data_IF_890186998608
#
_entry.id   IF_890186998608
#
_cell.length_a   1.000
_cell.length_b   1.000
_cell.length_c   1.000
_cell.angle_alpha   90.00
_cell.angle_beta   90.00
_cell.angle_gamma   90.00
#
_symmetry.space_group_name_H-M   'P 1'
#
loop_
_entity.id
_entity.type
_entity.pdbx_description
1 polymer ?
#
# COMPACT_ATOMS: atom_id res chain seq x y z
N UNK A 1 -0.44 -9.30 -13.34
CA UNK A 1 -0.24 -10.12 -12.17
C UNK A 1 0.66 -9.59 -11.44
N UNK A 2 1.85 -10.27 -12.38
CA UNK A 2 3.30 -10.37 -12.37
C UNK A 2 4.03 -9.38 -12.56
N UNK A 3 4.03 -8.32 -13.95
CA UNK A 3 4.49 -7.63 -14.16
C UNK A 3 3.76 -6.55 -13.19
N UNK A 4 2.99 -6.11 -12.57
CA UNK A 4 2.50 -5.55 -12.27
C UNK A 4 2.65 -5.57 -10.68
N UNK A 5 2.88 -6.30 -10.28
CA UNK A 5 3.85 -6.59 -8.80
C UNK A 5 5.32 -6.29 -8.87
N UNK A 6 5.78 -6.84 -9.91
CA UNK A 6 7.16 -6.47 -10.38
C UNK A 6 7.46 -5.07 -10.50
N UNK A 7 6.37 -3.80 -10.69
CA UNK A 7 6.68 -2.65 -11.17
C UNK A 7 6.40 -1.78 -9.25
N UNK A 8 5.27 -2.31 -8.78
CA UNK A 8 5.07 -1.72 -7.35
C UNK A 8 6.53 -2.57 -6.88
N UNK A 9 6.94 -3.99 -6.65
CA UNK A 9 8.38 -3.56 -5.97
C UNK A 9 9.60 -2.89 -6.49
N UNK A 10 9.71 -2.69 -8.10
CA UNK A 10 10.29 -1.47 -8.30
C UNK A 10 10.74 -0.02 -7.46
N UNK A 11 8.63 0.20 -7.67
CA UNK A 11 8.76 1.71 -6.93
C UNK A 11 9.10 1.86 -5.63
N UNK A 12 8.67 0.56 -4.67
CA UNK A 12 8.63 0.58 -3.54
C UNK A 12 10.45 0.68 -3.26
N UNK A 13 11.59 -0.34 -3.56
CA UNK A 13 12.52 -0.12 -3.68
C UNK A 13 13.04 1.32 -3.89
N UNK A 14 12.58 1.63 -4.80
CA UNK A 14 13.16 3.25 -5.33
C UNK A 14 12.22 4.76 -4.41
N UNK A 15 11.89 4.05 -3.73
CA UNK A 15 11.27 5.43 -2.36
C UNK A 15 9.67 5.24 -2.14
N UNK A 16 9.14 4.44 -2.40
CA UNK A 16 7.17 4.18 -2.10
C UNK A 16 7.41 3.64 -1.03
N UNK A 17 6.93 4.00 0.28
CA UNK A 17 6.91 3.04 1.55
C UNK A 17 6.49 1.66 1.13
N UNK A 18 5.20 1.98 1.39
CA UNK A 18 4.51 0.67 0.77
C UNK A 18 3.16 0.86 -1.06
N UNK A 19 3.33 -0.54 -1.65
CA UNK A 19 2.32 -0.95 -2.55
C UNK A 19 1.75 -2.30 -1.77
N UNK A 20 -0.13 -1.78 -2.40
CA UNK A 20 -1.07 -3.03 -2.28
C UNK A 20 -1.85 -3.29 -3.62
N UNK A 21 -1.71 -4.62 -4.03
CA UNK A 21 -2.34 -5.11 -4.77
C UNK A 21 -4.09 -6.03 -4.67
N UNK A 22 -5.13 -5.75 -5.01
CA UNK A 22 -5.96 -6.97 -4.64
C UNK A 22 -5.64 -8.63 -5.58
N UNK A 23 -5.50 -9.49 -4.98
CA UNK A 23 -4.40 -11.10 -5.59
C UNK A 23 -5.71 -12.31 -5.14
N UNK A 24 -6.27 -12.56 -6.00
CA UNK A 24 -6.84 -14.25 -5.70
C UNK A 24 -6.08 -15.05 -5.46
N UNK A 25 -6.86 -15.61 -3.96
CA UNK A 25 -5.77 -16.38 -2.98
C UNK A 25 -5.23 -17.42 -3.63
N UNK A 26 -5.26 -18.21 -4.70
CA UNK A 26 -4.86 -18.98 -5.47
C UNK A 26 -3.29 -18.49 -6.27
N UNK A 27 -3.18 -17.18 -6.22
CA UNK A 27 -1.92 -16.51 -6.82
C UNK A 27 -1.03 -16.27 -5.75
N UNK A 28 -1.21 -15.94 -4.29
CA UNK A 28 -0.51 -15.41 -3.01
C UNK A 28 0.81 -15.97 -3.01
N UNK A 29 0.63 -17.46 -3.38
CA UNK A 29 2.34 -18.18 -2.91
C UNK A 29 3.17 -17.82 -4.10
N UNK A 30 2.23 -17.21 -5.40
CA UNK A 30 3.51 -16.92 -6.67
C UNK A 30 3.65 -15.62 -6.04
N UNK A 31 2.87 -14.74 -5.26
CA UNK A 31 3.63 -13.59 -5.78
C UNK A 31 4.57 -13.86 -4.42
N UNK A 32 4.52 -14.13 -3.09
CA UNK A 32 5.36 -14.54 -2.11
C UNK A 32 6.84 -14.21 -3.10
N UNK A 33 6.59 -15.82 -3.76
CA UNK A 33 8.06 -15.84 -4.63
C UNK A 33 8.69 -14.85 -5.14
N UNK A 34 7.52 -13.92 -5.90
CA UNK A 34 8.56 -12.66 -6.40
C UNK A 34 8.97 -11.22 -5.57
N UNK A 35 7.85 -11.05 -4.57
CA UNK A 35 8.42 -10.52 -3.38
C UNK A 35 9.66 -10.75 -3.05
N UNK A 36 9.55 -11.69 -2.37
CA UNK A 36 11.20 -12.42 -1.68
C UNK A 36 12.40 -12.62 -2.35
N UNK A 37 12.18 -12.34 -4.02
CA UNK A 37 13.74 -12.29 -4.77
C UNK A 37 13.83 -10.83 -4.92
N UNK A 38 12.98 -10.09 -4.38
CA UNK A 38 13.92 -8.39 -4.43
C UNK A 38 13.79 -7.52 -3.29
N UNK A 39 14.09 -8.77 -2.08
CA UNK A 39 14.38 -8.62 -0.48
C UNK A 39 13.42 -7.84 0.28
N UNK A 40 12.02 -7.34 -0.41
CA UNK A 40 11.23 -7.02 0.39
C UNK A 40 10.14 -7.79 1.23
N UNK A 41 9.49 -7.25 2.08
CA UNK A 41 8.27 -7.68 3.14
C UNK A 41 7.32 -7.89 2.19
N UNK A 42 6.26 -8.46 2.83
CA UNK A 42 4.93 -9.04 2.13
C UNK A 42 4.03 -8.82 3.53
N UNK A 43 2.74 -8.31 3.06
CA UNK A 43 1.66 -9.10 4.52
C UNK A 43 0.22 -9.23 3.14
N UNK A 44 -0.33 -10.08 3.87
CA UNK A 44 -1.63 -10.57 3.50
C UNK A 44 -2.86 -10.56 3.99
N UNK A 45 -4.17 -9.69 3.73
CA UNK A 45 -5.20 -8.99 4.70
C UNK A 45 -6.50 -9.52 3.50
N UNK A 46 -7.42 -10.05 4.37
CA UNK A 46 -8.81 -10.51 3.81
C UNK A 46 -9.27 -9.31 2.85
N UNK A 47 -9.99 -9.36 1.96
CA UNK A 47 -10.42 -8.76 0.81
C UNK A 47 -11.72 -8.52 0.75
N UNK A 48 -12.09 -9.53 -0.17
CA UNK A 48 -13.66 -10.60 -0.49
C UNK A 48 -13.45 -11.88 -0.41
N UNK A 49 -14.50 -12.46 -0.63
CA UNK A 49 -14.39 -14.02 -1.22
C UNK A 49 -13.78 -14.62 -1.97
N UNK A 50 -12.83 -15.74 -1.57
CA UNK A 50 -11.24 -15.79 -2.50
C UNK A 50 -10.48 -14.47 -2.67
N UNK A 51 -10.38 -13.64 -2.18
CA UNK A 51 -9.57 -12.19 -2.70
C UNK A 51 -8.77 -11.39 -1.24
N UNK A 52 -7.56 -11.58 -1.85
CA UNK A 52 -6.84 -10.77 -0.45
C UNK A 52 -5.90 -9.49 -0.99
N UNK A 53 -6.05 -8.54 -0.30
CA UNK A 53 -5.34 -7.62 -0.39
C UNK A 53 -3.69 -7.92 -0.34
N UNK A 54 -2.75 -7.49 -0.70
CA UNK A 54 -1.35 -8.17 -1.34
C UNK A 54 -0.24 -6.83 -0.88
N UNK A 55 0.42 -7.14 0.20
CA UNK A 55 0.67 -5.50 0.92
C UNK A 55 2.31 -6.25 0.25
N UNK A 56 2.96 -5.12 -0.11
CA UNK A 56 4.29 -5.06 -0.21
C UNK A 56 4.85 -4.07 0.29
N UNK A 57 6.16 -4.03 0.73
CA UNK A 57 7.17 -2.90 1.86
C UNK A 57 8.46 -2.99 2.03
N UNK A 58 9.23 -2.29 2.06
CA UNK A 58 10.37 -2.13 2.45
C UNK A 58 11.19 -2.15 3.84
N UNK A 59 10.26 -0.97 4.11
CA UNK A 59 10.85 -1.72 6.09
C UNK A 59 9.92 -2.48 7.18
N UNK A 60 10.21 -3.16 8.09
CA UNK A 60 9.77 -4.21 8.80
C UNK A 60 8.76 -3.37 9.76
N UNK A 61 9.34 -2.12 10.44
CA UNK A 61 8.00 -1.57 10.91
C UNK A 61 6.85 -0.84 9.98
N UNK A 62 6.70 -0.92 8.37
CA UNK A 62 5.49 -0.61 7.86
C UNK A 62 4.41 -2.02 8.39
N UNK A 63 5.08 -2.79 8.82
CA UNK A 63 4.22 -3.44 8.96
C UNK A 63 2.90 -3.63 10.29
N UNK A 64 3.29 -3.06 11.46
CA UNK A 64 2.77 -1.99 12.06
C UNK A 64 1.64 -1.07 11.58
N UNK A 65 2.54 0.18 10.57
CA UNK A 65 1.69 1.57 9.90
C UNK A 65 0.85 0.31 9.21
N UNK A 66 0.96 -0.52 8.24
CA UNK A 66 -0.35 -0.90 7.79
C UNK A 66 -1.30 -1.57 8.57
N UNK A 67 -0.96 -2.33 9.40
CA UNK A 67 -1.98 -3.19 10.78
C UNK A 67 -3.09 -1.57 11.10
N UNK A 68 -2.62 -0.75 11.66
CA UNK A 68 -2.72 0.11 12.22
C UNK A 68 -3.94 1.34 11.08
N UNK A 69 -3.30 1.60 10.01
CA UNK A 69 -4.45 2.25 8.99
C UNK A 69 -5.71 2.28 9.09
N UNK A 70 -6.77 2.92 8.80
CA UNK A 70 -8.11 3.54 9.25
C UNK A 70 -8.65 2.82 7.55
N UNK A 71 -9.15 1.81 7.61
CA UNK A 71 -9.67 1.56 6.09
C UNK A 71 -10.59 2.53 5.33
N UNK A 72 -11.42 3.50 6.28
CA UNK A 72 -11.68 4.39 5.61
C UNK A 72 -11.16 5.81 6.36
N UNK A 73 -9.74 6.92 5.76
CA UNK A 73 -9.23 8.09 6.41
C UNK A 73 -10.42 8.77 6.93
N UNK A 74 -10.42 9.65 8.00
CA UNK A 74 -11.81 10.18 8.51
C UNK A 74 -10.97 11.92 9.00
N UNK A 75 -9.77 11.62 9.66
CA UNK A 75 -8.75 12.86 10.21
C UNK A 75 -8.14 13.49 8.75
N UNK A 76 -7.62 14.67 8.79
CA UNK A 76 -6.74 15.04 8.03
C UNK A 76 -5.04 14.54 8.27
N UNK A 77 -4.77 14.11 9.77
CA UNK A 77 -3.33 12.83 9.73
C UNK A 77 -4.02 12.15 8.98
N UNK A 78 -4.89 11.12 9.02
CA UNK A 78 -5.09 9.79 8.40
C UNK A 78 -4.90 9.97 6.61
N UNK A 79 -5.49 11.07 6.35
CA UNK A 79 -5.29 11.17 4.94
C UNK A 79 -3.92 11.69 4.82
N UNK A 80 -2.84 12.10 5.39
CA UNK A 80 -2.05 12.64 5.29
C UNK A 80 -0.84 11.29 5.40
N UNK A 81 -1.07 10.29 6.35
CA UNK A 81 -0.12 9.09 6.86
C UNK A 81 -0.59 8.61 5.57
N UNK A 82 -1.50 8.24 4.85
CA UNK A 82 -2.50 7.34 3.84
C UNK A 82 -1.22 7.87 2.11
N UNK A 83 -1.64 9.27 2.05
CA UNK A 83 -0.62 9.73 1.19
C UNK A 83 0.30 9.57 1.04
N UNK A 84 1.86 10.02 1.94
CA UNK A 84 2.60 9.33 2.88
C UNK A 84 3.01 8.15 2.58
N UNK A 85 1.97 6.90 2.77
CA UNK A 85 2.69 5.81 2.82
C UNK A 85 2.75 5.06 0.96
N UNK A 86 1.53 5.26 0.48
CA UNK A 86 1.86 5.53 -1.17
C UNK A 86 2.69 6.88 -1.90
N UNK A 87 3.50 7.46 -1.51
CA UNK A 87 4.27 8.04 -2.12
C UNK A 87 4.25 9.13 -2.65
N UNK A 88 3.05 9.63 -2.39
CA UNK A 88 2.39 11.08 -2.78
C UNK A 88 3.19 12.40 -1.99
N UNK A 89 3.69 13.09 -2.72
CA UNK A 89 4.06 14.68 -2.10
C UNK A 89 3.37 15.38 -1.39
N UNK A 90 4.32 16.52 -0.80
CA UNK A 90 3.38 17.74 0.19
C UNK A 90 2.49 18.32 -0.63
N UNK A 91 3.00 18.90 -2.09
CA UNK A 91 1.72 19.27 -2.67
C UNK A 91 0.94 19.13 -3.10
N UNK A 92 0.86 17.65 -3.42
CA UNK A 92 -0.49 16.39 -3.67
C UNK A 92 -1.10 16.16 -2.45
N UNK A 93 -0.75 16.30 -1.47
CA UNK A 93 -1.90 15.96 -0.29
C UNK A 93 -1.92 16.98 0.06
N UNK A 94 -1.75 18.03 0.03
CA UNK A 94 -2.64 19.09 0.26
C UNK A 94 -3.34 19.93 -0.90
N UNK A 95 -3.72 20.21 -1.62
CA UNK A 95 -4.23 20.00 -2.64
C UNK A 95 -5.78 19.14 -2.60
N UNK A 96 -5.04 18.23 -2.25
CA UNK A 96 -6.28 16.85 -2.38
C UNK A 96 -7.41 17.06 -0.70
N UNK A 97 -6.37 17.68 0.35
CA UNK A 97 -7.00 18.18 1.73
C UNK A 97 -7.91 19.16 1.61
N UNK A 98 -7.70 20.21 0.68
CA UNK A 98 -7.82 21.68 0.32
C UNK A 98 -9.36 20.96 -0.31
N UNK A 99 -9.23 20.16 -1.28
CA UNK A 99 -10.43 20.13 -2.02
C UNK A 99 -11.22 18.97 -1.30
N UNK A 100 -10.90 17.91 -0.33
CA UNK A 100 -12.07 17.82 0.91
C UNK A 100 -12.50 18.39 1.90
N UNK A 101 -11.97 19.22 1.95
CA UNK A 101 -12.57 20.47 3.18
C UNK A 101 -13.45 21.43 2.47
N UNK A 102 -13.35 21.92 1.35
CA UNK A 102 -14.56 21.98 0.50
C UNK A 102 -16.03 21.40 0.26
N UNK A 103 -15.59 20.59 0.34
CA UNK A 103 -16.51 19.14 0.21
C UNK A 103 -17.59 19.08 1.41
N UNK A 104 -17.25 19.51 2.61
CA UNK A 104 -17.70 19.41 4.19
C UNK A 104 -18.41 20.85 4.17
#
# INVERSE_FOLDING_TARGET
MEGELSAYCYQVTRGKAVACMAVQERYVQKCIVIVSRENLFHMVAPLSDGWVTFWVYKYPHMLEIIKNIPDKPKTVTDHWVLGKLFGYDELSISDFLIKEGRKR
#
